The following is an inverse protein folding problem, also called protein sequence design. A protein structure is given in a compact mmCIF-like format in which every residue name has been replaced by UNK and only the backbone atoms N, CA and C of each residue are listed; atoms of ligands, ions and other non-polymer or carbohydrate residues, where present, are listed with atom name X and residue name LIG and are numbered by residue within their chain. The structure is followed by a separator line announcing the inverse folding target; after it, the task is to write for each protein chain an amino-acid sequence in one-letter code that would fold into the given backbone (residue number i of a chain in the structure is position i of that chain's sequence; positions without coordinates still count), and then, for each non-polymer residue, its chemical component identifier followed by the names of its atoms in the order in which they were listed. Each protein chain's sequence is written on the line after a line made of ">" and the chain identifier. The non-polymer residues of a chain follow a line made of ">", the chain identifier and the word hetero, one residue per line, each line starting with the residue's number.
data_IF_574173408646
#
_entry.id   IF_574173408646
#
_cell.length_a   1.000
_cell.length_b   1.000
_cell.length_c   1.000
_cell.angle_alpha   90.00
_cell.angle_beta   90.00
_cell.angle_gamma   90.00
#
_symmetry.space_group_name_H-M   'P 1'
#
loop_
_entity.id
_entity.type
_entity.pdbx_description
1 polymer ?
#
# COMPACT_ATOMS: atom_id res chain seq x y z
N UNK A 1 2.01 -4.24 14.37
CA UNK A 1 2.21 -3.53 13.54
C UNK A 1 1.28 -2.27 14.06
N UNK A 2 1.40 -0.96 14.25
CA UNK A 2 0.38 0.08 14.14
C UNK A 2 0.53 1.40 13.46
N UNK A 3 1.63 1.25 12.94
CA UNK A 3 2.17 2.49 11.88
C UNK A 3 2.17 2.24 10.44
N UNK A 4 1.51 2.64 10.07
CA UNK A 4 1.72 2.34 8.16
C UNK A 4 1.86 3.51 7.07
N UNK A 5 2.97 3.74 6.43
CA UNK A 5 3.03 4.57 5.83
C UNK A 5 3.06 4.18 4.19
N UNK A 6 2.53 5.71 2.90
CA UNK A 6 1.97 5.04 2.17
C UNK A 6 2.56 6.25 1.33
N UNK A 7 3.38 5.56 0.49
CA UNK A 7 4.04 6.51 -0.44
C UNK A 7 3.82 6.90 -2.14
N UNK A 8 3.34 7.57 -1.94
CA UNK A 8 2.52 8.10 -3.09
C UNK A 8 1.01 9.21 -3.08
N UNK A 9 0.76 10.46 -2.73
CA UNK A 9 -0.72 10.36 -2.54
C UNK A 9 -1.50 10.69 -3.74
N UNK A 10 -1.27 9.63 -4.68
CA UNK A 10 -1.87 9.81 -5.74
C UNK A 10 -2.94 8.44 -6.11
N UNK A 11 -4.00 8.34 -6.71
CA UNK A 11 -5.37 7.43 -7.06
C UNK A 11 -5.24 6.37 -5.82
N UNK A 12 -4.25 5.54 -6.24
CA UNK A 12 -3.84 4.72 -5.41
C UNK A 12 -3.29 4.43 -4.16
N UNK A 13 -2.51 5.36 -3.35
CA UNK A 13 -2.37 5.97 -2.24
C UNK A 13 -3.31 6.01 -1.33
N UNK A 14 -4.02 7.28 -2.15
CA UNK A 14 -5.28 7.87 -1.51
C UNK A 14 -6.18 7.09 -0.74
N UNK A 15 -7.10 5.71 -1.12
CA UNK A 15 -7.07 4.78 -1.27
C UNK A 15 -6.85 3.84 -0.49
N UNK A 16 -5.45 3.73 -0.70
CA UNK A 16 -4.55 2.85 0.33
C UNK A 16 -4.65 3.29 1.90
N UNK A 17 -4.27 4.47 2.00
CA UNK A 17 -4.37 5.50 3.27
C UNK A 17 -5.43 5.02 3.97
N UNK A 18 -6.86 5.63 3.08
CA UNK A 18 -7.93 5.86 3.43
C UNK A 18 -9.03 4.16 4.31
N UNK A 19 -8.20 2.67 3.58
CA UNK A 19 -8.93 1.85 3.60
C UNK A 19 -8.15 1.62 5.37
N UNK A 20 -6.82 2.08 5.38
CA UNK A 20 -5.58 0.99 6.58
C UNK A 20 -5.56 2.45 7.76
N UNK A 21 -6.22 3.61 7.57
CA UNK A 21 -7.05 4.46 8.51
C UNK A 21 -8.22 3.92 9.03
N UNK A 22 -9.32 3.72 7.95
CA UNK A 22 -10.61 3.25 8.44
C UNK A 22 -10.13 1.53 9.25
N UNK A 23 -9.43 1.31 9.17
CA UNK A 23 -9.02 -0.36 9.86
C UNK A 23 -8.17 -0.21 11.24
N UNK A 24 -7.97 1.32 11.63
CA UNK A 24 -7.74 1.87 12.84
C UNK A 24 -5.84 1.68 13.29
N UNK A 25 -5.08 1.93 11.74
CA UNK A 25 -3.97 1.85 11.44
C UNK A 25 -3.65 3.30 11.82
N UNK A 26 -2.43 3.73 12.36
CA UNK A 26 -1.87 5.22 12.12
C UNK A 26 -1.28 5.45 10.91
N UNK A 27 -1.76 6.26 9.68
CA UNK A 27 -1.55 6.21 8.57
C UNK A 27 -0.44 7.50 8.33
N UNK A 28 0.74 7.19 7.68
CA UNK A 28 1.55 8.68 7.19
C UNK A 28 1.56 8.44 5.36
N UNK A 29 0.83 9.97 5.16
CA UNK A 29 0.31 9.55 3.68
C UNK A 29 1.82 10.60 3.38
N UNK A 30 2.77 10.21 2.49
CA UNK A 30 3.83 10.72 1.70
C UNK A 30 4.03 10.78 0.45
N UNK A 31 4.05 12.33 -0.10
CA UNK A 31 4.16 12.75 -1.75
C UNK A 31 5.93 13.30 -1.75
N UNK A 32 6.05 13.97 -2.65
CA UNK A 32 7.27 14.73 -2.88
C UNK A 32 6.69 16.36 -2.47
N UNK A 33 5.40 16.38 -3.10
CA UNK A 33 4.82 18.10 -2.94
C UNK A 33 4.04 18.02 -1.77
N UNK A 34 3.85 19.03 -0.97
CA UNK A 34 2.43 19.20 0.15
C UNK A 34 0.95 19.30 -0.48
N UNK A 35 1.07 20.08 -1.36
CA UNK A 35 -0.27 20.42 -2.46
C UNK A 35 -0.62 18.96 -3.06
N UNK A 36 -0.05 17.92 -3.13
CA UNK A 36 -0.28 16.49 -3.76
C UNK A 36 -1.16 15.84 -1.92
N UNK A 37 -0.27 15.85 -1.02
CA UNK A 37 -0.49 15.33 0.46
C UNK A 37 -1.99 16.04 0.86
N UNK A 38 -2.09 17.53 1.08
CA UNK A 38 -3.18 18.23 0.82
C UNK A 38 -4.62 17.57 0.71
N UNK A 39 -4.24 17.42 -1.02
CA UNK A 39 -4.86 17.46 -1.90
C UNK A 39 -5.46 15.67 -1.46
N UNK A 40 -4.51 14.90 -1.15
CA UNK A 40 -4.57 13.61 -0.82
C UNK A 40 -5.91 13.23 0.47
N UNK A 41 -5.14 13.99 1.61
CA UNK A 41 -6.07 14.15 2.46
C UNK A 41 -7.11 14.87 2.61
N UNK A 42 -7.55 15.59 1.65
CA UNK A 42 -8.79 16.33 1.55
C UNK A 42 -10.16 15.46 0.07
N UNK A 43 -9.22 14.58 -0.27
CA UNK A 43 -10.04 13.45 -1.05
C UNK A 43 -10.09 12.46 -0.25
N UNK A 44 -9.52 12.15 0.73
CA UNK A 44 -10.20 10.70 1.88
C UNK A 44 -11.50 11.63 2.31
N UNK A 45 -11.29 12.62 3.11
CA UNK A 45 -12.05 13.15 3.79
C UNK A 45 -13.65 13.72 3.03
N UNK A 46 -13.58 14.07 1.64
CA UNK A 46 -14.62 13.90 0.72
C UNK A 46 -15.33 12.48 0.75
N UNK A 47 -14.37 11.42 0.31
CA UNK A 47 -14.64 10.12 0.46
C UNK A 47 -15.31 9.33 1.71
N UNK A 48 -14.87 9.51 2.93
CA UNK A 48 -15.35 9.10 4.20
C UNK A 48 -16.98 10.07 4.08
N UNK A 49 -16.53 11.49 3.72
CA UNK A 49 -18.16 11.77 4.10
C UNK A 49 -19.09 11.55 3.10
N UNK A 50 -19.40 11.09 2.06
CA UNK A 50 -19.80 10.22 1.13
C UNK A 50 -20.60 9.00 1.65
N UNK A 51 -19.58 8.07 2.49
CA UNK A 51 -19.42 6.99 3.36
C UNK A 51 -20.82 7.25 4.41
N UNK A 52 -20.73 8.37 5.24
CA UNK A 52 -21.66 8.78 6.17
C UNK A 52 -22.91 9.02 6.04
N UNK A 53 -22.79 9.87 4.30
CA UNK A 53 -24.24 10.28 3.81
C UNK A 53 -25.04 9.31 3.51
N UNK A 54 -24.52 7.86 3.29
CA UNK A 54 -24.53 6.63 2.58
C UNK A 54 -25.52 5.65 3.77
N UNK A 55 -24.62 6.35 5.11
CA UNK A 55 -24.64 5.05 6.45
C UNK A 55 -23.88 4.25 6.01
N UNK A 56 -22.93 3.98 5.91
CA UNK A 56 -22.01 2.63 5.68
C UNK A 56 -20.75 3.07 6.66
N UNK A 57 -20.77 4.38 7.40
CA UNK A 57 -20.15 4.72 8.39
C UNK A 57 -20.69 6.11 9.27
N UNK A 58 -20.27 6.18 10.70
CA UNK A 58 -20.90 6.72 11.39
C UNK A 58 -19.63 8.14 11.25
N UNK A 59 -20.13 9.01 11.51
CA UNK A 59 -19.84 10.74 11.33
C UNK A 59 -18.29 10.37 12.49
N UNK A 60 -18.40 9.97 14.23
CA UNK A 60 -17.14 9.41 14.52
C UNK A 60 -16.39 8.35 14.12
N UNK A 61 -16.72 7.42 13.25
CA UNK A 61 -15.63 6.35 12.59
C UNK A 61 -14.73 7.23 11.55
N UNK A 62 -15.99 8.30 11.15
CA UNK A 62 -14.66 9.13 9.98
C UNK A 62 -13.96 9.90 10.94
N UNK A 63 -13.98 11.46 11.69
CA UNK A 63 -13.18 11.58 12.73
C UNK A 63 -11.95 11.11 13.46
N UNK A 64 -12.39 9.34 13.79
CA UNK A 64 -11.40 8.38 14.18
C UNK A 64 -10.49 8.07 13.00
N UNK A 65 -10.68 8.05 11.67
CA UNK A 65 -10.45 7.57 10.31
C UNK A 65 -9.01 8.91 9.96
N UNK A 66 -9.92 10.21 10.07
CA UNK A 66 -8.94 11.31 10.14
C UNK A 66 -8.15 11.37 10.73
N UNK A 67 -8.22 11.34 12.14
CA UNK A 67 -7.24 11.75 13.36
C UNK A 67 -6.20 10.90 13.01
N UNK A 68 -6.15 9.71 12.54
CA UNK A 68 -5.13 8.52 12.38
C UNK A 68 -3.92 8.81 11.06
N UNK A 69 -4.49 9.60 10.19
CA UNK A 69 -3.60 10.57 9.11
C UNK A 69 -3.10 11.21 9.12
N UNK A 70 -2.07 11.61 8.87
CA UNK A 70 -0.59 12.37 9.08
C UNK A 70 -0.18 12.51 7.46
N UNK A 71 -0.43 13.78 6.93
CA UNK A 71 0.43 14.18 5.96
C UNK A 71 2.00 14.54 5.85
N UNK A 72 3.23 13.93 5.05
CA UNK A 72 4.11 14.89 5.05
C UNK A 72 4.74 14.76 3.32
N UNK A 73 6.43 15.66 3.16
CA UNK A 73 7.11 15.27 2.38
C UNK A 73 7.91 15.07 2.58
N UNK A 74 8.47 14.99 4.00
CA UNK A 74 10.01 14.15 4.61
C UNK A 74 9.61 12.38 4.62
N UNK A 75 10.69 12.20 4.10
CA UNK A 75 11.37 10.86 3.76
C UNK A 75 11.17 10.18 4.99
N UNK A 76 12.52 10.98 5.39
CA UNK A 76 13.00 10.34 7.42
C UNK A 76 12.10 9.97 7.97
N UNK A 77 11.11 10.69 8.29
CA UNK A 77 9.85 10.46 8.63
C UNK A 77 8.79 10.10 8.38
N UNK A 78 9.04 9.38 7.17
CA UNK A 78 7.75 8.19 6.92
C UNK A 78 8.70 6.85 6.77
N UNK A 79 10.32 6.77 7.34
CA UNK A 79 10.72 5.54 8.04
C UNK A 79 10.46 5.04 9.48
N UNK A 80 9.25 6.08 9.69
CA UNK A 80 8.86 5.45 11.06
C UNK A 80 7.81 4.41 11.20
N UNK A 81 7.30 3.53 10.40
CA UNK A 81 6.19 2.26 9.80
C UNK A 81 6.56 0.81 10.08
N UNK A 82 5.44 0.66 10.91
CA UNK A 82 6.04 -1.17 10.71
C UNK A 82 6.13 -1.90 9.16
N UNK A 83 5.37 -1.46 8.57
CA UNK A 83 4.72 -1.56 7.15
C UNK A 83 4.90 -0.42 5.86
N UNK A 84 5.59 -0.08 5.06
CA UNK A 84 5.58 0.82 3.75
C UNK A 84 5.02 0.44 2.51
N UNK A 85 4.05 0.61 1.93
CA UNK A 85 3.14 0.92 1.50
C UNK A 85 3.31 1.72 0.09
N UNK A 86 4.37 1.09 -0.77
CA UNK A 86 4.84 2.13 -2.50
C UNK A 86 3.63 2.23 -3.35
N UNK A 87 3.10 3.34 -3.71
CA UNK A 87 2.39 3.84 -4.71
C UNK A 87 2.36 4.86 -5.15
N UNK A 88 3.89 5.12 -5.64
CA UNK A 88 4.39 5.96 -6.77
C UNK A 88 4.24 5.74 -8.33
N UNK A 89 4.97 6.15 -8.91
CA UNK A 89 5.09 6.18 -10.55
C UNK A 89 5.53 4.66 -10.69
N UNK A 90 5.05 4.26 -12.17
CA UNK A 90 4.69 2.68 -12.20
C UNK A 90 6.29 2.84 -12.50
N UNK A 91 7.81 2.98 -12.58
CA UNK A 91 8.57 3.37 -13.08
C UNK A 91 9.71 2.19 -12.08
N UNK A 92 10.52 1.00 -12.70
CA UNK A 92 11.20 0.28 -12.36
C UNK A 92 12.92 0.84 -11.22
N UNK A 93 13.16 2.22 -12.09
CA UNK A 93 14.25 2.55 -11.32
C UNK A 93 14.04 3.45 -10.68
N UNK A 94 12.98 4.25 -10.45
CA UNK A 94 11.93 4.61 -8.84
C UNK A 94 11.85 4.41 -8.35
N UNK A 95 11.26 3.50 -8.26
CA UNK A 95 10.93 2.05 -7.65
C UNK A 95 12.23 1.36 -6.69
N UNK A 96 13.16 1.20 -7.02
CA UNK A 96 14.58 0.65 -6.38
C UNK A 96 14.82 1.39 -5.51
N UNK A 97 15.40 2.76 -6.41
CA UNK A 97 15.51 4.23 -5.12
C UNK A 97 14.61 4.12 -4.25
N UNK A 98 13.58 4.77 -4.51
CA UNK A 98 12.55 4.41 -2.59
C UNK A 98 12.73 3.43 -2.15
N UNK A 99 13.07 2.20 -2.56
CA UNK A 99 13.29 1.18 -1.62
C UNK A 99 14.28 0.89 -0.73
N UNK A 100 15.42 1.17 -1.83
CA UNK A 100 17.37 1.17 -1.27
C UNK A 100 17.07 2.57 0.17
N UNK A 101 16.21 3.78 -0.35
CA UNK A 101 16.07 4.60 0.46
C UNK A 101 15.24 4.25 1.85
N UNK A 102 13.88 3.63 1.49
CA UNK A 102 13.58 3.00 2.58
C UNK A 102 14.45 2.04 3.49
N UNK A 103 14.83 1.20 2.99
CA UNK A 103 15.93 0.01 3.31
C UNK A 103 16.76 0.50 4.53
N UNK A 104 17.35 1.43 4.29
CA UNK A 104 18.29 2.25 5.00
C UNK A 104 17.68 3.38 6.08
N UNK A 105 16.19 4.16 6.23
CA UNK A 105 15.58 4.68 7.37
C UNK A 105 14.73 4.14 7.71
N UNK A 106 14.03 3.08 7.64
CA UNK A 106 13.23 2.21 8.14
C UNK A 106 14.04 1.00 9.28
N UNK A 107 13.04 1.03 10.46
CA UNK A 107 14.12 -0.09 11.55
C UNK A 107 13.85 -1.63 10.69
N UNK A 108 14.55 -2.53 11.53
CA UNK A 108 15.02 -3.83 11.04
C UNK A 108 13.84 -4.61 10.59
N UNK A 109 12.84 -4.47 11.61
CA UNK A 109 11.23 -5.15 11.35
C UNK A 109 10.04 -4.73 10.57
N UNK A 110 10.54 -4.06 9.79
CA UNK A 110 9.44 -3.08 8.82
C UNK A 110 9.38 -3.68 7.37
N UNK A 111 8.19 -3.93 7.05
CA UNK A 111 7.93 -4.04 5.63
C UNK A 111 7.79 -3.51 4.98
N UNK A 112 8.57 -3.82 3.93
CA UNK A 112 8.12 -3.10 2.65
C UNK A 112 7.04 -3.27 1.43
N UNK A 113 6.38 -3.01 0.73
CA UNK A 113 5.62 -3.33 -0.09
C UNK A 113 5.55 -2.35 -1.29
N UNK A 114 5.34 -2.87 -2.42
CA UNK A 114 5.18 -2.01 -3.61
C UNK A 114 3.67 -2.67 -4.28
N UNK A 115 2.96 -1.27 -4.38
CA UNK A 115 1.46 -1.51 -5.19
C UNK A 115 1.55 -1.98 -6.89
N UNK A 116 2.95 -1.96 -7.26
CA UNK A 116 2.87 -2.34 -8.52
C UNK A 116 1.99 -3.58 -8.76
N UNK A 117 1.83 -3.23 -10.21
CA UNK A 117 0.75 -4.62 -11.04
C UNK A 117 1.73 -5.29 -12.04
N UNK A 118 2.65 -4.78 -12.37
CA UNK A 118 2.96 -5.62 -13.26
C UNK A 118 5.14 -5.80 -12.94
N UNK A 119 5.45 -4.74 -12.48
CA UNK A 119 6.79 -4.91 -12.10
C UNK A 119 7.38 -6.37 -11.44
N UNK A 120 8.73 -6.58 -11.75
CA UNK A 120 8.90 -7.96 -10.74
C UNK A 120 9.88 -7.18 -9.22
N UNK A 121 9.11 -7.96 -8.35
CA UNK A 121 9.16 -7.73 -6.98
C UNK A 121 10.60 -8.16 -6.72
N UNK A 122 11.49 -9.31 -6.97
CA UNK A 122 12.46 -9.79 -7.07
C UNK A 122 13.56 -8.81 -6.99
N UNK A 123 13.35 -8.18 -8.40
CA UNK A 123 13.91 -6.80 -9.37
C UNK A 123 13.99 -6.04 -8.04
N UNK A 124 12.83 -5.76 -7.48
CA UNK A 124 12.90 -4.24 -6.86
C UNK A 124 13.96 -4.55 -5.11
N UNK A 125 13.71 -5.99 -4.59
CA UNK A 125 13.88 -6.28 -3.39
C UNK A 125 15.92 -6.61 -3.45
N UNK A 126 16.33 -7.12 -4.79
CA UNK A 126 17.78 -7.56 -5.25
C UNK A 126 18.45 -6.16 -4.69
N UNK A 127 17.76 -4.86 -4.79
CA UNK A 127 18.33 -3.70 -4.08
C UNK A 127 18.48 -3.53 -2.64
N UNK A 128 17.78 -4.03 -1.69
CA UNK A 128 18.12 -4.00 -0.40
C UNK A 128 18.64 -5.22 0.85
N UNK A 129 18.65 -4.57 1.84
CA UNK A 129 19.40 -5.89 2.47
C UNK A 129 18.44 -6.71 3.54
N UNK A 130 17.32 -6.66 2.71
CA UNK A 130 16.13 -7.20 3.78
C UNK A 130 14.89 -7.96 2.50
N UNK A 131 15.59 -8.49 1.37
CA UNK A 131 14.53 -8.70 0.54
C UNK A 131 13.76 -10.21 0.89
N UNK A 132 13.66 -10.11 2.62
CA UNK A 132 12.78 -11.81 2.75
C UNK A 132 11.76 -10.33 3.29
N UNK A 133 12.00 -9.36 3.77
CA UNK A 133 10.79 -8.39 3.95
C UNK A 133 9.90 -7.54 3.00
N UNK A 134 10.38 -8.13 1.92
CA UNK A 134 9.87 -7.10 0.67
C UNK A 134 8.84 -7.92 0.02
N UNK A 135 7.58 -7.89 -0.29
CA UNK A 135 6.37 -8.36 -1.01
C UNK A 135 5.34 -7.38 -2.38
N UNK A 136 5.27 -7.88 -3.31
CA UNK A 136 3.69 -7.47 -3.69
C UNK A 136 2.11 -7.17 -3.14
N UNK A 137 2.16 -5.74 -2.85
CA UNK A 137 0.88 -5.63 -2.49
C UNK A 137 -0.32 -5.02 -3.58
N UNK A 138 -0.69 -6.09 -4.40
CA UNK A 138 -1.44 -5.28 -5.33
C UNK A 138 -2.72 -5.31 -5.36
N UNK A 139 -3.34 -3.50 -4.92
CA UNK A 139 -4.66 -3.36 -4.74
C UNK A 139 -5.31 -2.80 -5.78
N UNK A 140 -6.47 -2.76 -6.09
CA UNK A 140 -7.16 -2.59 -7.40
C UNK A 140 -8.07 -1.43 -6.94
N UNK A 141 -8.33 -0.66 -8.11
CA UNK A 141 -9.02 0.71 -8.13
C UNK A 141 -10.43 0.07 -8.18
N UNK A 142 -11.43 1.08 -7.73
CA UNK A 142 -11.43 2.27 -6.44
C UNK A 142 -10.85 1.24 -5.39
N UNK A 143 -9.76 1.23 -4.41
CA UNK A 143 -9.21 0.62 -3.20
C UNK A 143 -10.54 0.28 -2.12
N UNK A 144 -11.22 1.48 -1.78
CA UNK A 144 -11.97 1.43 -0.49
C UNK A 144 -13.67 0.36 -1.45
N UNK A 145 -13.76 0.12 -2.25
CA UNK A 145 -15.22 -0.85 -3.22
C UNK A 145 -14.61 -1.74 -3.15
N UNK A 146 -13.01 -2.06 -3.63
CA UNK A 146 -12.37 -3.83 -4.36
C UNK A 146 -12.09 -4.45 -3.07
N UNK A 147 -12.50 -5.77 -2.40
CA UNK A 147 -11.73 -6.28 -1.79
C UNK A 147 -11.13 -6.85 -1.92
N UNK A 148 -10.35 -7.14 -3.24
CA UNK A 148 -9.19 -8.05 -3.41
C UNK A 148 -7.82 -7.23 -3.29
N UNK A 149 -6.95 -8.43 -2.75
CA UNK A 149 -5.45 -8.02 -2.58
C UNK A 149 -4.43 -8.57 -3.15
N UNK A 150 -3.39 -8.87 -4.23
CA UNK A 150 -2.54 -10.08 -4.35
C UNK A 150 -1.65 -10.01 -3.81
N UNK A 151 -1.07 -10.41 -2.59
CA UNK A 151 0.10 -10.65 -1.96
C UNK A 151 1.11 -11.43 -2.67
N UNK A 152 2.26 -10.85 -3.36
CA UNK A 152 2.67 -11.43 -4.28
C UNK A 152 4.09 -11.26 -3.93
N UNK A 153 4.94 -12.82 -3.65
CA UNK A 153 6.12 -13.01 -3.45
C UNK A 153 6.90 -13.23 -4.24
N UNK A 154 8.56 -12.06 -4.45
CA UNK A 154 9.56 -12.46 -4.89
C UNK A 154 10.28 -13.62 -4.41
N UNK A 155 11.03 -13.77 -4.84
CA UNK A 155 11.87 -15.24 -4.76
C UNK A 155 12.44 -15.08 -3.36
N UNK A 156 12.72 -14.30 -2.08
CA UNK A 156 13.20 -14.45 -1.11
C UNK A 156 12.16 -13.75 -0.01
N UNK A 157 10.71 -13.58 -0.73
CA UNK A 157 9.72 -13.23 0.22
C UNK A 157 9.49 -14.03 1.38
N UNK A 158 9.88 -14.19 2.62
CA UNK A 158 9.67 -15.09 3.40
C UNK A 158 8.15 -15.10 4.01
N UNK A 159 7.77 -16.41 4.18
CA UNK A 159 6.77 -16.93 4.34
C UNK A 159 5.67 -15.59 5.94
N UNK A 160 6.83 -15.93 7.04
CA UNK A 160 6.54 -14.63 8.11
C UNK A 160 5.75 -13.19 7.49
N UNK A 161 6.47 -12.52 5.90
CA UNK A 161 6.18 -11.74 5.70
C UNK A 161 5.18 -11.21 5.37
N UNK A 162 4.43 -12.66 4.34
CA UNK A 162 3.12 -13.04 4.29
C UNK A 162 2.02 -12.88 5.20
N UNK A 163 2.25 -13.78 5.84
CA UNK A 163 1.32 -14.12 7.49
C UNK A 163 0.85 -12.63 7.74
N UNK A 164 1.69 -11.81 8.12
CA UNK A 164 1.88 -10.25 8.67
C UNK A 164 1.04 -9.42 7.79
N UNK A 165 1.25 -9.51 6.57
CA UNK A 165 0.52 -9.07 5.46
C UNK A 165 -1.27 -9.36 5.28
N UNK A 166 -1.00 -10.90 5.46
CA UNK A 166 -1.99 -11.05 5.09
C UNK A 166 -3.72 -11.29 6.69
N UNK A 167 -2.91 -10.73 7.40
CA UNK A 167 -3.41 -9.76 8.98
C UNK A 167 -3.72 -8.63 8.65
N UNK A 168 -3.11 -8.07 8.23
CA UNK A 168 -3.18 -6.49 7.51
C UNK A 168 -4.04 -6.38 6.88
N UNK A 169 -4.22 -7.28 5.90
CA UNK A 169 -5.47 -7.32 4.76
C UNK A 169 -6.51 -7.50 5.38
N UNK A 170 -7.08 -8.24 6.38
CA UNK A 170 -7.49 -8.78 6.90
C UNK A 170 -8.34 -7.60 7.56
N UNK A 171 -7.80 -7.75 8.38
CA UNK A 171 -7.77 -6.07 9.60
C UNK A 171 -8.29 -5.00 8.77
N UNK A 172 -7.98 -4.68 7.44
CA UNK A 172 -8.82 -3.62 6.58
C UNK A 172 -9.78 -3.66 5.61
N UNK A 173 -9.97 -5.09 5.99
CA UNK A 173 -11.78 -5.45 5.23
C UNK A 173 -11.42 -6.18 3.96
N UNK A 174 -10.00 -6.23 3.73
CA UNK A 174 -9.57 -6.81 2.21
C UNK A 174 -9.52 -8.35 2.23
N UNK A 175 -9.83 -9.06 1.13
CA UNK A 175 -9.20 -10.56 0.94
C UNK A 175 -8.17 -10.32 -0.07
N UNK A 176 -7.09 -11.62 0.74
CA UNK A 176 -5.91 -11.94 0.24
C UNK A 176 -5.63 -12.99 -0.73
N UNK A 177 -5.10 -12.72 -1.59
CA UNK A 177 -4.74 -13.74 -2.61
C UNK A 177 -3.34 -13.90 -2.85
N UNK A 178 -2.66 -15.14 -1.90
CA UNK A 178 -1.38 -14.95 -1.94
C UNK A 178 -0.64 -15.82 -3.55
N UNK A 179 0.20 -15.16 -4.33
CA UNK A 179 0.88 -15.87 -5.48
C UNK A 179 2.23 -16.05 -4.65
N UNK A 180 2.58 -17.47 -4.98
CA UNK A 180 3.64 -18.30 -4.56
C UNK A 180 4.77 -17.64 -5.06
N UNK A 181 4.36 -17.44 -6.81
CA UNK A 181 5.96 -16.93 -7.98
C UNK A 181 5.53 -15.68 -8.10
N UNK A 182 5.99 -14.96 -8.12
CA UNK A 182 5.95 -13.49 -9.00
C UNK A 182 5.70 -13.51 -10.60
N UNK A 183 4.68 -13.38 -11.47
CA UNK A 183 4.81 -13.53 -12.62
C UNK A 183 4.07 -11.99 -13.60
N UNK A 184 4.64 -11.84 -14.59
CA UNK A 184 4.21 -10.65 -15.07
C UNK A 184 2.83 -10.22 -15.23
N UNK A 185 2.26 -9.47 -14.66
CA UNK A 185 0.87 -9.09 -14.62
C UNK A 185 0.12 -9.78 -13.38
N UNK A 186 0.87 -10.34 -12.79
CA UNK A 186 0.42 -11.67 -11.63
C UNK A 186 -0.75 -12.37 -12.36
N UNK A 187 -1.93 -12.54 -11.38
CA UNK A 187 -3.09 -13.52 -11.40
C UNK A 187 -4.11 -12.77 -12.42
N UNK A 188 -4.56 -11.52 -11.31
CA UNK A 188 -5.80 -10.79 -12.09
C UNK A 188 -5.96 -10.36 -13.71
N UNK A 189 -5.06 -9.25 -13.88
CA UNK A 189 -4.23 -9.18 -15.12
C UNK A 189 -4.26 -10.22 -16.03
N UNK A 190 -3.20 -11.12 -15.63
CA UNK A 190 -3.19 -12.27 -16.67
C UNK A 190 -5.03 -13.07 -17.12
N UNK A 191 -5.54 -13.21 -16.26
CA UNK A 191 -6.85 -13.26 -16.47
C UNK A 191 -7.37 -13.04 -17.16
N UNK A 192 -7.85 -11.51 -17.15
CA UNK A 192 -8.53 -10.34 -17.64
C UNK A 192 -8.02 -10.14 -19.25
N UNK A 193 -6.82 -10.37 -19.10
CA UNK A 193 -5.74 -10.43 -20.83
C UNK A 193 -6.25 -10.94 -21.75
N UNK A 194 -6.49 -12.54 -20.92
CA UNK A 194 -6.49 -13.57 -21.84
C UNK A 194 -7.94 -13.89 -22.28
N UNK A 195 -8.90 -12.87 -21.74
CA UNK A 195 -10.32 -12.44 -21.80
C UNK A 195 -10.86 -11.57 -22.86
N UNK A 196 -10.05 -10.71 -22.38
CA UNK A 196 -10.05 -9.48 -23.30
C UNK A 196 -9.31 -9.84 -25.27
N UNK A 197 -8.63 -10.64 -25.10
CA UNK A 197 -8.01 -10.88 -26.52
C UNK A 197 -8.63 -12.09 -27.34
N UNK A 198 -9.52 -12.98 -26.82
CA UNK A 198 -10.77 -14.30 -27.23
C UNK A 198 -11.85 -13.03 -27.85
#
# INVERSE_FOLDING_TARGET
>A
MRTITVLGAGIMGVGIAQVAAAGGYNVILRDLQKRLVDNGISTIEKNLQAMVDCAQFSREQMEEALARIEGTTDLEYSGQADLVIEAVVENMAVKKQIFTQMDSLCPPHTILASNTSTLSITEIAANTHRPDKILGMHFFYPVPKRPLVELVKGLETADETIDITREFCARIGKISVVLNRESPGYLYNRMVLSLINE
#
